data_IF_612598653082
#
_entry.id   IF_612598653082
#
_cell.length_a   1.000
_cell.length_b   1.000
_cell.length_c   1.000
_cell.angle_alpha   90.00
_cell.angle_beta   90.00
_cell.angle_gamma   90.00
#
_symmetry.space_group_name_H-M   'P 1'
#
loop_
_entity.id
_entity.type
_entity.pdbx_description
1 polymer ?
#
# COMPACT_ATOMS: atom_id res chain seq x y z
N UNK A 1 -8.46 11.32 -0.19
CA UNK A 1 -8.62 10.88 1.01
C UNK A 1 -8.88 11.79 2.05
N UNK A 2 -8.60 13.15 1.92
CA UNK A 2 -8.69 14.01 2.99
C UNK A 2 -9.92 14.39 2.31
N UNK A 3 -10.44 14.32 1.06
CA UNK A 3 -12.44 14.56 1.14
C UNK A 3 -13.62 14.03 1.94
N UNK A 4 -12.72 12.97 2.82
CA UNK A 4 -13.53 12.06 3.80
C UNK A 4 -13.57 12.24 4.43
N UNK A 5 -12.68 13.12 5.40
CA UNK A 5 -12.66 13.40 6.54
C UNK A 5 -13.62 14.65 7.12
N UNK A 6 -15.31 14.01 7.67
CA UNK A 6 -16.12 14.66 8.41
C UNK A 6 -15.30 15.33 9.33
N UNK A 7 -14.98 17.22 9.44
CA UNK A 7 -14.85 17.28 10.39
C UNK A 7 -16.15 17.26 10.80
N UNK A 8 -16.69 17.04 12.65
CA UNK A 8 -17.54 16.09 13.22
C UNK A 8 -18.72 17.27 13.60
N UNK A 9 -18.56 18.80 13.26
CA UNK A 9 -19.26 19.77 13.31
C UNK A 9 -19.58 20.29 11.65
N UNK A 10 -19.22 20.31 10.68
CA UNK A 10 -19.38 21.16 9.52
C UNK A 10 -20.31 20.71 8.63
N UNK A 11 -20.60 19.25 8.87
CA UNK A 11 -21.76 18.78 7.55
C UNK A 11 -22.78 18.50 8.41
N UNK A 12 -23.71 18.56 7.49
CA UNK A 12 -24.90 17.93 7.93
C UNK A 12 -24.74 16.08 7.45
N UNK A 13 -25.30 15.87 8.60
CA UNK A 13 -25.04 14.38 8.63
C UNK A 13 -25.43 13.37 7.51
N UNK A 14 -26.41 13.78 6.74
CA UNK A 14 -27.24 13.68 5.22
C UNK A 14 -26.50 12.74 4.09
N UNK A 15 -25.41 13.72 3.56
CA UNK A 15 -24.57 13.97 2.67
C UNK A 15 -23.24 13.68 2.37
N UNK A 16 -22.62 13.76 3.50
CA UNK A 16 -21.05 13.05 3.19
C UNK A 16 -21.10 11.24 3.71
N UNK A 17 -22.61 10.94 4.51
CA UNK A 17 -22.46 9.84 5.06
C UNK A 17 -23.54 8.97 4.31
N UNK A 18 -23.83 9.88 3.09
CA UNK A 18 -24.78 9.05 1.71
C UNK A 18 -23.62 8.57 0.61
N UNK A 19 -22.66 9.35 0.53
CA UNK A 19 -21.39 8.87 -0.49
C UNK A 19 -20.26 8.31 0.38
N UNK A 20 -20.21 8.03 1.86
CA UNK A 20 -19.43 7.13 2.23
C UNK A 20 -20.50 6.65 3.33
N UNK A 21 -21.20 5.45 3.32
CA UNK A 21 -21.84 4.94 4.68
C UNK A 21 -20.11 4.78 5.24
N UNK A 22 -19.61 5.25 6.51
CA UNK A 22 -18.29 5.43 7.34
C UNK A 22 -18.30 3.71 7.16
N UNK A 23 -17.95 2.68 6.03
CA UNK A 23 -17.92 1.34 6.21
C UNK A 23 -16.42 0.98 5.93
N UNK A 24 -16.43 -0.30 5.22
CA UNK A 24 -15.25 -1.00 5.53
C UNK A 24 -13.61 -0.90 6.40
N UNK A 25 -12.24 -0.94 6.09
CA UNK A 25 -11.36 -1.18 7.28
C UNK A 25 -10.80 -0.06 7.89
N UNK A 26 -10.61 1.07 7.01
CA UNK A 26 -10.05 2.14 6.72
C UNK A 26 -10.91 3.30 7.61
N UNK A 27 -12.05 3.61 7.09
CA UNK A 27 -12.71 4.58 7.32
C UNK A 27 -13.76 4.55 8.40
N UNK A 28 -14.19 3.23 8.89
CA UNK A 28 -14.95 2.97 10.00
C UNK A 28 -14.56 3.32 10.94
N UNK A 29 -15.40 3.45 11.95
CA UNK A 29 -15.39 3.65 13.41
C UNK A 29 -16.07 2.87 14.30
N UNK A 30 -15.80 2.98 15.07
CA UNK A 30 -16.59 2.03 16.78
C UNK A 30 -16.43 0.57 16.47
N UNK A 31 -18.00 -0.14 16.26
CA UNK A 31 -18.18 -1.40 17.00
C UNK A 31 -18.25 -2.09 15.14
N UNK A 32 -18.25 -1.07 14.42
CA UNK A 32 -18.34 -1.70 12.73
C UNK A 32 -16.75 -1.48 12.51
N UNK A 33 -15.80 -0.80 12.70
CA UNK A 33 -14.51 -0.71 12.70
C UNK A 33 -13.70 -2.39 13.12
N UNK A 34 -14.13 -2.39 14.11
CA UNK A 34 -13.90 -3.10 14.94
C UNK A 34 -14.19 -4.79 14.56
N UNK A 35 -15.22 -4.96 13.96
CA UNK A 35 -15.60 -6.25 13.33
C UNK A 35 -14.61 -6.35 12.02
N UNK A 36 -14.89 -5.57 11.27
CA UNK A 36 -14.79 -5.61 10.04
C UNK A 36 -13.11 -5.75 9.72
N UNK A 37 -12.22 -4.75 11.15
CA UNK A 37 -10.70 -5.19 10.95
C UNK A 37 -10.33 -6.36 11.62
N UNK A 38 -11.32 -7.18 12.60
CA UNK A 38 -10.89 -8.74 13.14
C UNK A 38 -11.49 -9.74 11.83
N UNK A 39 -12.34 -9.33 11.29
CA UNK A 39 -12.42 -10.00 10.01
C UNK A 39 -11.58 -10.27 9.23
N UNK A 40 -11.20 -8.97 8.54
CA UNK A 40 -9.92 -8.80 7.47
C UNK A 40 -9.03 -9.37 8.17
N UNK A 41 -8.45 -8.89 9.08
CA UNK A 41 -7.03 -10.05 10.07
C UNK A 41 -6.86 -11.36 9.89
N UNK A 42 -8.76 -11.80 10.27
CA UNK A 42 -8.35 -13.18 10.27
C UNK A 42 -8.62 -14.13 8.82
N UNK A 43 -9.53 -13.35 8.14
CA UNK A 43 -9.72 -13.92 6.78
C UNK A 43 -8.18 -14.11 6.16
N UNK A 44 -7.66 -12.81 5.43
CA UNK A 44 -6.22 -12.97 4.90
C UNK A 44 -5.32 -13.52 5.95
N UNK A 45 -5.14 -13.76 6.98
CA UNK A 45 -4.53 -14.59 7.55
C UNK A 45 -4.85 -16.04 7.40
N UNK A 46 -6.28 -16.42 7.26
CA UNK A 46 -6.61 -17.92 6.68
C UNK A 46 -6.06 -18.08 5.33
N UNK A 47 -6.27 -17.21 4.64
CA UNK A 47 -5.96 -17.09 2.95
C UNK A 47 -4.15 -16.66 2.65
N UNK A 48 -3.36 -16.86 3.80
CA UNK A 48 -2.53 -17.08 3.77
C UNK A 48 -1.64 -15.60 3.59
N UNK A 49 -1.92 -14.42 3.97
CA UNK A 49 -1.40 -13.34 4.28
C UNK A 49 -0.49 -13.47 5.07
N UNK A 50 0.94 -13.22 4.86
CA UNK A 50 2.08 -13.10 5.74
C UNK A 50 2.31 -14.00 5.74
N UNK A 51 2.16 -15.66 5.35
CA UNK A 51 2.61 -17.02 5.43
C UNK A 51 3.52 -17.45 4.17
N UNK A 52 4.38 -18.48 4.53
CA UNK A 52 4.74 -18.73 2.99
C UNK A 52 4.06 -19.34 2.35
N UNK A 53 2.68 -19.44 2.45
CA UNK A 53 1.92 -20.54 1.28
C UNK A 53 1.69 -19.46 0.71
N UNK A 54 2.31 -17.88 0.78
CA UNK A 54 1.87 -16.89 -0.81
C UNK A 54 2.89 -16.04 -1.25
N UNK A 55 4.45 -17.10 -0.68
CA UNK A 55 5.73 -17.33 -1.42
C UNK A 55 5.84 -17.43 -3.08
N UNK A 56 5.03 -18.25 -3.35
CA UNK A 56 4.79 -19.33 -4.90
C UNK A 56 4.19 -18.20 -5.57
N UNK A 57 2.93 -17.74 -4.51
CA UNK A 57 2.14 -16.29 -5.84
C UNK A 57 2.93 -15.01 -5.35
N UNK A 58 3.84 -14.73 -4.90
CA UNK A 58 4.69 -13.39 -5.20
C UNK A 58 6.10 -13.64 -5.99
N UNK A 59 6.35 -14.79 -6.15
CA UNK A 59 7.16 -15.71 -7.25
C UNK A 59 6.99 -15.49 -8.41
N UNK A 60 5.45 -16.00 -8.49
CA UNK A 60 4.98 -16.00 -10.03
C UNK A 60 4.78 -14.67 -10.58
N UNK A 61 4.26 -13.88 -9.97
CA UNK A 61 3.89 -12.51 -10.16
C UNK A 61 5.53 -11.77 -10.60
N UNK A 62 6.40 -12.09 -9.42
CA UNK A 62 7.64 -11.67 -10.39
C UNK A 62 8.05 -12.27 -11.35
N UNK A 63 7.71 -13.29 -11.87
CA UNK A 63 8.21 -13.76 -13.50
C UNK A 63 7.49 -13.05 -14.30
N UNK A 64 6.47 -12.94 -14.30
CA UNK A 64 5.24 -12.26 -15.38
C UNK A 64 5.91 -10.75 -15.34
N UNK A 65 6.08 -10.01 -14.13
CA UNK A 65 7.02 -8.60 -14.41
C UNK A 65 8.31 -8.73 -14.87
N UNK A 66 9.27 -9.98 -14.72
CA UNK A 66 10.63 -10.12 -14.64
C UNK A 66 10.12 -10.08 -16.55
N UNK A 67 9.92 -11.29 -17.13
CA UNK A 67 9.22 -11.22 -18.65
C UNK A 67 8.78 -9.60 -19.89
N UNK A 68 8.22 -8.86 -18.81
CA UNK A 68 8.03 -7.24 -19.29
C UNK A 68 9.20 -6.44 -19.47
N UNK A 69 9.87 -6.60 -17.88
CA UNK A 69 11.47 -5.67 -18.20
C UNK A 69 12.50 -6.46 -19.11
N UNK A 70 12.16 -7.29 -19.14
CA UNK A 70 13.49 -7.98 -20.44
C UNK A 70 12.85 -7.96 -21.58
N UNK A 71 11.46 -7.58 -22.31
CA UNK A 71 11.07 -6.94 -23.11
C UNK A 71 12.02 -5.91 -23.62
N UNK A 72 12.28 -4.73 -22.87
CA UNK A 72 12.38 -3.50 -22.89
C UNK A 72 14.05 -3.58 -23.02
N UNK A 73 15.06 -4.60 -23.18
CA UNK A 73 16.65 -5.39 -23.53
C UNK A 73 17.67 -3.93 -22.98
N UNK A 74 17.01 -3.59 -21.70
CA UNK A 74 17.78 -2.43 -21.05
C UNK A 74 17.67 -0.98 -21.64
N UNK A 75 16.66 -0.96 -22.78
CA UNK A 75 16.43 0.10 -22.87
C UNK A 75 15.52 1.13 -21.59
N UNK A 76 15.73 2.54 -21.47
CA UNK A 76 14.83 3.11 -20.45
C UNK A 76 13.31 3.16 -20.36
N UNK A 77 13.32 2.67 -19.56
CA UNK A 77 11.31 2.19 -19.16
C UNK A 77 11.08 3.44 -17.76
N UNK A 78 9.66 3.28 -17.76
CA UNK A 78 8.85 4.39 -16.50
C UNK A 78 8.41 2.91 -15.94
N UNK A 79 8.80 2.14 -15.01
CA UNK A 79 8.56 1.19 -14.08
C UNK A 79 6.67 1.13 -13.50
N UNK A 80 6.04 2.57 -13.48
CA UNK A 80 4.86 2.94 -12.77
C UNK A 80 4.07 1.71 -12.95
N UNK A 81 3.66 1.46 -14.10
CA UNK A 81 2.33 0.41 -14.44
C UNK A 81 2.66 -0.73 -14.36
N UNK A 82 3.92 -1.08 -14.83
CA UNK A 82 3.99 -2.68 -14.60
C UNK A 82 4.69 -2.89 -12.88
N UNK A 83 4.66 -2.24 -12.05
CA UNK A 83 5.08 -2.26 -10.76
C UNK A 83 3.23 -2.16 -10.10
N UNK A 84 2.35 -1.33 -10.71
CA UNK A 84 1.43 -0.82 -9.94
C UNK A 84 0.73 -2.32 -10.71
N UNK A 85 0.65 -3.15 -11.64
CA UNK A 85 0.15 -4.49 -12.37
C UNK A 85 0.29 -5.35 -11.22
N UNK A 86 1.83 -5.39 -11.19
CA UNK A 86 2.74 -6.60 -9.83
C UNK A 86 1.59 -6.70 -9.01
N UNK A 87 1.75 -5.30 -8.03
CA UNK A 87 1.75 -5.64 -6.72
C UNK A 87 0.06 -5.80 -6.29
N UNK A 88 -0.60 -5.16 -7.16
CA UNK A 88 -2.04 -4.85 -7.50
C UNK A 88 -2.55 -7.05 -7.90
N UNK A 89 -2.10 -7.06 -8.21
CA UNK A 89 -2.07 -8.63 -8.46
C UNK A 89 -2.02 -9.48 -7.21
N UNK A 90 -1.45 -9.35 -6.76
CA UNK A 90 -1.12 -10.29 -5.25
C UNK A 90 -2.42 -9.69 -4.52
N UNK A 91 -3.07 -8.81 -4.54
CA UNK A 91 -4.00 -8.00 -3.58
C UNK A 91 -5.50 -9.14 -4.37
N UNK A 92 -5.29 -8.88 -5.60
CA UNK A 92 -6.49 -9.39 -6.42
C UNK A 92 -6.24 -10.93 -6.65
N UNK A 93 -5.08 -11.55 -6.39
CA UNK A 93 -5.09 -12.71 -5.80
C UNK A 93 -5.76 -13.52 -4.33
N UNK A 94 -5.60 -12.59 -3.65
CA UNK A 94 -6.07 -12.32 -1.96
C UNK A 94 -8.01 -12.36 -2.21
N UNK A 95 -7.97 -11.21 -3.09
CA UNK A 95 -9.68 -10.52 -2.69
C UNK A 95 -10.52 -11.04 -3.76
N UNK A 96 -9.68 -11.36 -5.03
CA UNK A 96 -11.08 -11.99 -6.18
C UNK A 96 -10.69 -13.58 -6.48
N UNK A 97 -9.42 -13.93 -5.67
CA UNK A 97 -8.86 -15.02 -6.15
C UNK A 97 -8.36 -15.59 -7.11
N UNK A 98 -8.38 -14.95 -8.34
CA UNK A 98 -7.23 -14.51 -9.49
C UNK A 98 -6.64 -13.82 -9.64
N UNK A 99 -5.63 -13.32 -10.57
CA UNK A 99 -4.86 -11.95 -10.98
C UNK A 99 -5.12 -11.68 -12.60
N UNK A 100 -4.54 -10.48 -12.65
CA UNK A 100 -5.55 -10.27 -14.46
C UNK A 100 -4.22 -10.36 -15.05
N UNK A 101 -4.35 -10.17 -16.42
CA UNK A 101 -3.20 -10.07 -17.47
C UNK A 101 -2.59 -8.66 -17.27
N UNK A 102 -1.56 -8.43 -17.37
CA UNK A 102 -1.53 -6.98 -17.70
C UNK A 102 -1.22 -6.29 -18.87
N UNK A 103 -1.93 -7.03 -20.57
CA UNK A 103 -2.65 -6.27 -21.24
C UNK A 103 -4.25 -5.83 -20.90
N UNK A 104 -4.89 -6.42 -19.98
CA UNK A 104 -6.37 -6.83 -19.45
C UNK A 104 -6.65 -5.03 -19.68
N UNK A 105 -7.28 -4.76 -20.62
CA UNK A 105 -7.83 -3.62 -20.46
C UNK A 105 -8.92 -2.87 -19.45
N UNK A 106 -9.36 -3.34 -19.01
CA UNK A 106 -10.40 -3.34 -17.70
C UNK A 106 -9.47 -3.12 -16.62
N UNK A 107 -8.02 -3.88 -16.42
CA UNK A 107 -7.72 -3.59 -15.34
C UNK A 107 -6.77 -2.82 -15.16
N UNK A 108 -5.91 -2.39 -16.61
CA UNK A 108 -5.32 -1.10 -17.00
C UNK A 108 -6.71 0.20 -16.53
N UNK A 109 -7.59 0.15 -17.23
CA UNK A 109 -8.31 1.26 -16.56
C UNK A 109 -8.92 1.54 -15.41
N UNK A 110 -8.68 0.48 -14.40
CA UNK A 110 -9.16 0.31 -13.61
C UNK A 110 -7.74 0.93 -12.07
N UNK A 111 -6.39 0.42 -12.95
CA UNK A 111 -5.08 1.11 -12.70
C UNK A 111 -5.25 2.89 -12.55
N UNK A 112 -5.46 3.09 -13.79
CA UNK A 112 -5.71 4.73 -14.18
C UNK A 112 -6.34 5.00 -13.64
N UNK A 113 -7.35 4.87 -13.60
CA UNK A 113 -8.70 5.35 -12.52
C UNK A 113 -8.60 5.70 -10.99
N UNK A 114 -7.29 4.87 -10.51
CA UNK A 114 -6.88 5.02 -9.48
C UNK A 114 -5.61 5.89 -9.71
N UNK A 115 -5.29 6.10 -10.33
CA UNK A 115 -3.70 6.99 -10.50
C UNK A 115 -4.69 8.74 -10.86
N UNK A 116 -5.38 7.95 -10.93
CA UNK A 116 -6.28 9.76 -11.14
C UNK A 116 -6.97 10.30 -10.05
N UNK A 117 -7.61 9.36 -9.51
CA UNK A 117 -8.29 9.73 -7.87
C UNK A 117 -7.20 10.52 -7.10
N UNK A 118 -5.90 9.55 -6.78
CA UNK A 118 -5.07 10.20 -6.08
C UNK A 118 -4.27 11.35 -6.55
N UNK A 119 -4.44 11.68 -7.15
CA UNK A 119 -3.61 12.79 -8.36
C UNK A 119 -4.78 14.32 -7.25
N UNK A 120 -6.21 13.67 -7.68
CA UNK A 120 -7.09 15.00 -7.38
C UNK A 120 -7.23 15.05 -5.77
N UNK A 121 -7.30 13.79 -5.31
CA UNK A 121 -6.97 13.89 -3.73
C UNK A 121 -5.93 14.52 -3.41
N UNK A 122 -4.86 14.57 -4.25
CA UNK A 122 -3.69 15.49 -3.21
C UNK A 122 -3.55 17.08 -3.87
N UNK A 123 -4.84 16.93 -4.23
CA UNK A 123 -4.61 18.25 -5.28
C UNK A 123 -5.35 19.80 -4.18
N UNK A 124 -5.22 20.91 -4.67
CA UNK A 124 -5.70 21.76 -3.88
C UNK A 124 -7.19 21.96 -3.97
N UNK A 125 -7.59 21.11 -4.84
CA UNK A 125 -9.48 21.54 -5.13
C UNK A 125 -10.14 20.21 -4.25
N UNK A 126 -9.26 19.01 -3.59
CA UNK A 126 -9.89 18.83 -2.35
C UNK A 126 -9.55 19.07 -0.80
N UNK A 127 -8.39 19.86 -1.17
CA UNK A 127 -8.67 20.60 -0.14
C UNK A 127 -9.70 21.76 0.38
N UNK A 128 -9.63 22.46 -0.77
CA UNK A 128 -10.73 23.23 -0.69
C UNK A 128 -11.99 22.97 -0.69
N UNK A 129 -12.39 21.64 -1.19
CA UNK A 129 -13.72 20.65 -0.83
C UNK A 129 -13.75 20.75 0.63
N UNK A 130 -12.71 19.92 1.29
CA UNK A 130 -12.81 19.71 2.61
C UNK A 130 -13.12 20.93 3.13
N UNK A 131 -12.51 22.43 3.18
CA UNK A 131 -12.71 23.47 4.01
C UNK A 131 -14.37 24.36 3.52
N UNK A 132 -14.55 23.62 2.61
CA UNK A 132 -15.92 24.71 1.90
C UNK A 132 -17.06 23.99 1.07
N UNK A 133 -17.23 22.62 1.41
CA UNK A 133 -17.97 21.98 0.61
C UNK A 133 -19.15 22.47 0.31
N UNK A 134 -19.74 23.60 0.82
CA UNK A 134 -21.06 23.77 0.30
C UNK A 134 -21.17 24.44 -1.02
N UNK A 135 -19.65 25.37 -0.44
CA UNK A 135 -19.34 25.89 -2.37
C UNK A 135 -18.93 25.72 -2.93
N UNK A 136 -17.99 24.48 -2.75
CA UNK A 136 -17.69 24.03 -3.86
C UNK A 136 -18.83 22.96 -4.59
N UNK A 137 -19.48 22.58 -3.92
CA UNK A 137 -20.81 21.57 -4.46
C UNK A 137 -21.26 22.81 -6.12
N UNK A 138 -21.20 23.81 -5.90
CA UNK A 138 -21.88 24.92 -6.52
C UNK A 138 -20.51 24.95 -7.95
N UNK A 139 -19.59 24.89 -7.59
CA UNK A 139 -18.33 25.01 -8.77
C UNK A 139 -17.91 24.00 -9.36
N UNK A 140 -17.59 24.27 -10.64
CA UNK A 140 -17.15 23.25 -11.55
C UNK A 140 -15.98 22.73 -10.76
N UNK A 141 -15.44 21.44 -11.58
CA UNK A 141 -13.89 21.54 -10.95
C UNK A 141 -13.49 19.65 -10.78
N UNK A 142 -12.44 19.44 -10.81
CA UNK A 142 -11.87 18.28 -10.59
C UNK A 142 -12.82 17.27 -9.14
N UNK A 143 -12.97 17.79 -7.93
CA UNK A 143 -14.14 17.36 -7.22
C UNK A 143 -14.79 16.57 -7.81
N UNK A 144 -15.52 16.83 -8.99
CA UNK A 144 -17.26 16.09 -9.38
C UNK A 144 -16.29 14.92 -9.93
N UNK A 145 -15.51 15.09 -10.73
CA UNK A 145 -14.95 14.01 -11.45
C UNK A 145 -14.33 12.98 -10.58
N UNK A 146 -13.92 13.50 -9.32
CA UNK A 146 -13.27 12.35 -8.03
C UNK A 146 -15.01 11.17 -7.73
N UNK A 147 -15.99 12.11 -7.50
CA UNK A 147 -17.10 10.98 -7.28
C UNK A 147 -17.44 10.20 -8.32
N UNK A 148 -17.02 10.59 -9.91
CA UNK A 148 -17.18 9.43 -10.70
C UNK A 148 -16.32 8.61 -10.88
N UNK A 149 -14.92 9.09 -10.93
CA UNK A 149 -13.68 7.67 -10.58
C UNK A 149 -14.45 6.56 -9.89
N UNK A 150 -14.73 6.89 -8.25
CA UNK A 150 -14.56 6.12 -7.23
C UNK A 150 -16.45 5.47 -7.65
N UNK A 151 -17.09 5.33 -8.47
CA UNK A 151 -18.33 5.10 -8.74
C UNK A 151 -17.46 4.01 -10.02
N UNK A 152 -17.30 4.43 -10.68
CA UNK A 152 -16.76 3.42 -11.89
C UNK A 152 -15.67 2.12 -11.02
N UNK A 153 -15.15 2.84 -10.44
CA UNK A 153 -13.98 1.46 -9.30
C UNK A 153 -15.29 0.78 -8.63
N UNK A 154 -15.95 1.25 -7.93
CA UNK A 154 -17.03 0.35 -7.35
C UNK A 154 -17.91 -0.22 -8.45
N UNK A 155 -18.25 0.31 -9.38
CA UNK A 155 -18.79 -0.64 -10.32
C UNK A 155 -18.11 -2.29 -10.56
N UNK A 156 -16.36 -1.63 -11.40
CA UNK A 156 -15.64 -2.66 -11.11
C UNK A 156 -15.74 -4.01 -9.71
N UNK A 157 -15.94 -3.29 -9.05
CA UNK A 157 -15.62 -4.24 -7.67
C UNK A 157 -16.92 -5.32 -7.84
N UNK A 158 -18.51 -4.44 -8.08
CA UNK A 158 -19.23 -5.33 -7.98
C UNK A 158 -19.62 -6.22 -9.16
N UNK A 159 -18.90 -5.84 -10.39
CA UNK A 159 -18.62 -6.67 -11.17
C UNK A 159 -18.35 -8.18 -11.16
N UNK A 160 -17.06 -8.28 -10.44
CA UNK A 160 -16.54 -9.20 -9.70
C UNK A 160 -17.08 -9.64 -8.37
N UNK A 161 -17.96 -9.40 -7.88
CA UNK A 161 -18.98 -9.34 -6.78
C UNK A 161 -19.83 -10.78 -7.40
N UNK A 162 -20.35 -10.01 -8.45
CA UNK A 162 -21.97 -10.88 -9.38
C UNK A 162 -21.59 -12.00 -9.82
N UNK A 163 -19.77 -11.71 -10.37
CA UNK A 163 -19.30 -13.08 -10.73
C UNK A 163 -19.22 -13.91 -9.59
N UNK A 164 -18.26 -13.97 -8.14
CA UNK A 164 -18.50 -14.71 -7.27
C UNK A 164 -19.99 -15.19 -6.81
N UNK A 165 -20.81 -14.45 -6.67
CA UNK A 165 -22.26 -14.81 -6.54
C UNK A 165 -22.87 -15.79 -7.36
N UNK A 166 -22.49 -16.12 -9.03
CA UNK A 166 -22.96 -17.37 -9.73
C UNK A 166 -22.16 -18.40 -9.17
N UNK A 167 -21.12 -18.12 -8.92
CA UNK A 167 -20.05 -19.63 -8.62
C UNK A 167 -19.93 -19.99 -6.86
N UNK A 168 -20.56 -19.14 -6.06
CA UNK A 168 -20.33 -19.36 -4.71
C UNK A 168 -20.82 -20.38 -3.98
N UNK A 169 -20.08 -21.20 -3.62
CA UNK A 169 -20.50 -22.67 -2.45
C UNK A 169 -20.35 -21.82 -1.15
N UNK A 170 -20.97 -21.91 -0.06
CA UNK A 170 -20.78 -21.83 0.76
C UNK A 170 -19.89 -22.35 2.09
N UNK A 171 -19.60 -23.66 1.42
CA UNK A 171 -18.55 -24.67 1.86
C UNK A 171 -16.69 -24.27 1.80
N UNK A 172 -16.83 -23.64 0.52
CA UNK A 172 -15.33 -23.46 0.32
C UNK A 172 -15.27 -22.01 0.12
N UNK A 173 -14.43 -21.65 1.08
CA UNK A 173 -13.79 -20.08 1.13
C UNK A 173 -12.13 -19.86 0.37
N UNK A 174 -12.57 -19.84 -1.09
CA UNK A 174 -11.32 -19.31 -1.88
C UNK A 174 -10.54 -17.95 -1.64
N UNK A 175 -11.46 -17.27 -1.31
CA UNK A 175 -10.63 -15.78 -1.27
C UNK A 175 -11.28 -14.62 -0.05
N UNK A 176 -11.34 -13.69 -0.45
CA UNK A 176 -11.86 -12.60 0.64
C UNK A 176 -13.15 -12.29 0.30
N UNK A 177 -13.89 -12.40 -0.69
CA UNK A 177 -14.88 -11.79 -1.26
C UNK A 177 -15.79 -13.25 -0.74
N UNK A 178 -15.45 -14.52 -0.71
CA UNK A 178 -16.06 -15.52 -0.84
C UNK A 178 -16.13 -15.83 0.89
N UNK A 179 -15.18 -15.89 1.65
CA UNK A 179 -15.43 -15.37 2.89
C UNK A 179 -16.33 -14.68 3.54
N UNK A 180 -16.30 -13.26 3.00
CA UNK A 180 -17.13 -12.39 3.36
C UNK A 180 -18.69 -12.40 3.36
N UNK A 181 -19.48 -13.34 1.93
CA UNK A 181 -20.37 -13.61 1.62
C UNK A 181 -21.01 -14.42 2.65
N UNK A 182 -20.05 -15.45 3.08
CA UNK A 182 -20.51 -16.56 4.15
C UNK A 182 -20.85 -16.22 5.19
N UNK A 183 -19.94 -14.90 5.92
CA UNK A 183 -20.13 -13.85 6.71
C UNK A 183 -21.55 -13.50 7.08
N UNK A 184 -21.87 -12.98 5.75
CA UNK A 184 -23.49 -12.06 5.53
C UNK A 184 -24.43 -12.73 5.56
N UNK A 185 -24.16 -14.45 5.20
CA UNK A 185 -25.21 -15.57 5.34
C UNK A 185 -25.38 -16.00 6.29
N UNK A 186 -24.44 -15.82 7.22
CA UNK A 186 -23.97 -16.41 8.88
C UNK A 186 -25.24 -15.34 9.87
N UNK A 187 -24.37 -14.39 9.68
CA UNK A 187 -24.77 -12.94 10.53
C UNK A 187 -26.05 -12.59 9.70
N UNK A 188 -26.78 -13.17 8.76
CA UNK A 188 -28.22 -12.05 8.45
C UNK A 188 -29.26 -11.85 9.21
N UNK A 189 -29.78 -12.88 10.36
CA UNK A 189 -30.50 -12.54 11.46
C UNK A 189 -30.17 -11.70 12.91
N UNK A 190 -28.71 -11.46 12.80
CA UNK A 190 -28.94 -10.76 13.72
C UNK A 190 -28.92 -9.72 13.73
N UNK A 191 -29.40 -8.90 15.05
CA UNK A 191 -29.81 -7.28 15.46
C UNK A 191 -29.09 -6.11 15.03
N UNK A 192 -27.33 -7.15 15.31
CA UNK A 192 -26.65 -5.74 14.85
C UNK A 192 -25.37 -6.04 13.76
N UNK A 193 -25.71 -6.32 12.65
CA UNK A 193 -25.34 -6.97 11.61
C UNK A 193 -24.50 -5.98 10.97
N UNK A 194 -23.16 -5.92 10.71
CA UNK A 194 -22.32 -5.15 9.95
C UNK A 194 -21.92 -5.81 8.97
N UNK A 195 -22.35 -6.85 8.37
CA UNK A 195 -21.67 -7.30 7.18
C UNK A 195 -23.21 -7.43 6.50
N UNK A 196 -22.49 -6.51 5.41
CA UNK A 196 -23.76 -6.60 4.29
C UNK A 196 -22.80 -6.33 2.80
N UNK A 197 -23.30 -6.30 1.49
CA UNK A 197 -22.59 -6.23 0.69
C UNK A 197 -21.93 -4.35 0.54
N UNK A 198 -22.80 -4.09 0.83
CA UNK A 198 -21.80 -2.20 0.60
C UNK A 198 -20.52 -1.88 1.72
N UNK A 199 -20.77 -2.77 2.45
CA UNK A 199 -19.13 -2.93 3.24
C UNK A 199 -18.44 -4.15 2.83
N UNK A 200 -18.89 -5.20 1.89
CA UNK A 200 -17.90 -5.84 1.38
C UNK A 200 -17.27 -5.13 0.37
N UNK A 201 -18.21 -4.12 -0.45
CA UNK A 201 -17.77 -3.71 -1.37
C UNK A 201 -16.83 -2.42 -1.25
N UNK A 202 -16.79 -2.00 0.20
CA UNK A 202 -15.79 -1.34 1.07
C UNK A 202 -14.70 -1.70 1.57
N UNK A 203 -14.48 -2.69 2.03
CA UNK A 203 -13.42 -3.55 2.42
C UNK A 203 -12.32 -3.71 1.05
N UNK A 204 -12.97 -4.57 0.06
CA UNK A 204 -12.78 -4.56 -1.06
C UNK A 204 -11.80 -3.44 -1.74
N UNK A 205 -12.19 -2.24 -1.34
CA UNK A 205 -12.31 -0.59 -2.16
C UNK A 205 -10.42 -0.44 -1.30
N UNK A 206 -10.98 -0.59 0.03
CA UNK A 206 -9.55 -0.43 1.15
C UNK A 206 -8.81 -1.32 0.83
N UNK A 207 -8.82 -2.62 0.97
CA UNK A 207 -7.54 -3.49 0.62
C UNK A 207 -6.82 -3.12 -0.61
N UNK A 208 -7.52 -3.13 -1.86
CA UNK A 208 -7.39 -3.20 -2.99
C UNK A 208 -6.14 -1.81 -3.07
N UNK A 209 -6.71 -0.44 -2.46
CA UNK A 209 -6.00 0.64 -2.54
C UNK A 209 -5.12 1.03 -1.70
N UNK A 210 -4.93 0.33 -0.69
CA UNK A 210 -3.81 0.49 0.23
C UNK A 210 -2.90 -0.88 -0.01
N UNK A 211 -3.21 -1.79 -0.24
CA UNK A 211 -2.22 -2.87 -0.98
C UNK A 211 -1.19 -2.64 -2.53
N UNK A 212 -2.34 -2.08 -2.94
CA UNK A 212 -1.65 -1.09 -4.59
C UNK A 212 -0.38 -0.68 -4.09
N UNK A 213 -0.87 0.82 -4.02
CA UNK A 213 -0.81 1.93 -4.07
C UNK A 213 0.90 2.23 -3.03
N UNK A 214 0.82 1.63 -1.64
CA UNK A 214 1.82 1.65 -1.13
C UNK A 214 3.21 0.68 -1.13
N UNK A 215 2.73 -0.88 -1.54
CA UNK A 215 3.98 -1.58 -1.61
C UNK A 215 4.55 -0.79 -3.64
N UNK A 216 3.65 -0.73 -3.62
CA UNK A 216 4.18 -0.31 -5.39
C UNK A 216 5.23 1.01 -5.70
N UNK A 217 4.94 1.92 -4.91
CA UNK A 217 5.66 3.20 -4.46
C UNK A 217 6.80 3.15 -3.52
N UNK A 218 7.05 2.07 -2.98
CA UNK A 218 8.34 1.20 -1.95
C UNK A 218 9.35 1.35 -3.31
N UNK A 219 8.79 -0.02 -4.01
CA UNK A 219 9.53 -0.48 -4.90
C UNK A 219 9.79 0.63 -5.67
N UNK A 220 9.15 1.12 -6.31
CA UNK A 220 9.72 2.12 -6.97
C UNK A 220 10.71 3.24 -6.36
N UNK A 221 10.92 3.48 -5.42
CA UNK A 221 12.00 3.81 -4.24
C UNK A 221 12.99 3.07 -4.30
N UNK A 222 12.84 1.95 -4.16
CA UNK A 222 13.93 0.97 -3.95
C UNK A 222 14.94 1.40 -5.46
N UNK A 223 13.89 0.93 -6.34
CA UNK A 223 14.85 0.63 -7.97
C UNK A 223 15.16 2.28 -8.06
N UNK A 224 15.09 3.36 -7.34
CA UNK A 224 15.62 5.04 -7.79
C UNK A 224 16.90 4.63 -6.96
N UNK A 225 16.34 4.41 -5.33
CA UNK A 225 17.66 4.52 -4.90
C UNK A 225 18.68 3.58 -5.19
N UNK A 226 18.69 2.48 -5.97
CA UNK A 226 19.87 1.08 -6.53
C UNK A 226 20.29 1.95 -7.40
N UNK A 227 19.73 2.69 -8.67
CA UNK A 227 20.09 3.62 -9.76
C UNK A 227 20.96 4.65 -9.27
N UNK A 228 20.75 5.46 -8.21
CA UNK A 228 21.55 6.39 -7.64
C UNK A 228 22.78 5.56 -6.80
N UNK A 229 22.80 4.73 -5.99
CA UNK A 229 23.65 4.26 -5.03
C UNK A 229 24.07 3.00 -5.91
N UNK A 230 25.02 2.41 -6.83
CA UNK A 230 25.38 1.54 -7.44
C UNK A 230 26.33 1.08 -6.56
N UNK A 231 26.99 1.29 -5.50
CA UNK A 231 27.79 0.71 -5.03
C UNK A 231 26.81 0.06 -3.44
N UNK A 232 25.87 0.73 -3.56
CA UNK A 232 25.02 0.02 -2.54
C UNK A 232 24.30 -1.22 -3.19
N UNK A 233 23.84 -1.02 -4.46
CA UNK A 233 23.12 -2.06 -5.32
C UNK A 233 24.33 -3.26 -5.44
N UNK A 234 25.57 -2.93 -5.56
CA UNK A 234 26.76 -4.23 -5.91
C UNK A 234 26.63 -4.83 -4.49
N UNK A 235 26.45 -4.46 -3.77
CA UNK A 235 26.82 -5.22 -2.04
C UNK A 235 25.19 -5.59 -1.97
N UNK A 236 24.39 -5.15 -2.27
CA UNK A 236 22.88 -6.23 -2.12
C UNK A 236 23.19 -7.36 -2.98
N UNK A 237 23.37 -7.31 -4.30
CA UNK A 237 23.78 -8.52 -5.46
C UNK A 237 25.04 -9.27 -4.88
N UNK A 238 26.19 -9.30 -4.63
CA UNK A 238 26.65 -9.51 -3.56
C UNK A 238 26.69 -10.82 -2.37
N UNK A 239 25.39 -10.30 -1.45
CA UNK A 239 24.87 -10.59 -0.57
C UNK A 239 24.36 -11.59 -1.12
N UNK A 240 23.30 -11.50 -1.66
CA UNK A 240 22.35 -12.54 -2.48
C UNK A 240 22.93 -13.68 -3.34
N UNK A 241 23.79 -13.19 -3.90
CA UNK A 241 24.89 -14.51 -4.83
C UNK A 241 25.52 -15.27 -3.84
N UNK A 242 25.71 -14.67 -2.83
CA UNK A 242 26.60 -15.47 -1.86
C UNK A 242 25.77 -16.72 -0.96
N UNK A 243 24.55 -15.96 -0.67
CA UNK A 243 23.10 -16.33 0.28
C UNK A 243 22.86 -17.56 -0.55
N UNK A 244 21.66 -17.01 -1.74
CA UNK A 244 20.93 -18.12 -2.25
C UNK A 244 21.86 -18.35 -3.43
N UNK A 245 22.29 -18.09 -4.17
CA UNK A 245 23.50 -18.36 -5.46
C UNK A 245 22.08 -18.35 -6.99
N UNK A 246 22.26 -18.47 -8.08
CA UNK A 246 22.79 -18.80 -9.08
C UNK A 246 20.94 -19.20 -9.37
N UNK A 247 20.56 -20.63 -8.81
CA UNK A 247 19.41 -21.49 -9.10
C UNK A 247 18.52 -21.52 -8.19
N UNK A 248 18.54 -20.79 -7.04
CA UNK A 248 17.39 -21.25 -5.55
C UNK A 248 16.57 -19.77 -6.28
N UNK A 249 15.22 -19.52 -5.79
CA UNK A 249 14.70 -18.99 -5.80
C UNK A 249 14.69 -17.65 -4.06
N UNK A 250 14.57 -16.68 -4.01
CA UNK A 250 14.24 -16.36 -2.54
C UNK A 250 13.13 -16.70 -2.03
N UNK A 251 13.57 -16.61 -0.93
CA UNK A 251 12.41 -17.18 -0.03
C UNK A 251 12.45 -16.24 1.52
N UNK A 252 11.32 -16.57 2.44
CA UNK A 252 11.23 -15.80 3.13
C UNK A 252 12.41 -16.02 4.42
N UNK A 253 12.46 -17.21 4.68
CA UNK A 253 13.69 -18.15 5.17
C UNK A 253 15.10 -17.37 5.26
N UNK A 254 15.48 -17.12 3.60
CA UNK A 254 16.83 -16.42 3.67
C UNK A 254 17.10 -14.97 4.25
N UNK A 255 16.03 -14.52 4.12
CA UNK A 255 15.92 -12.84 5.20
C UNK A 255 17.22 -13.07 6.49
N UNK A 256 16.80 -13.81 7.28
CA UNK A 256 18.30 -13.86 8.35
C UNK A 256 19.28 -14.04 7.80
N UNK A 257 19.80 -14.39 6.80
CA UNK A 257 21.04 -14.66 6.55
C UNK A 257 21.43 -13.54 5.22
N UNK A 258 20.77 -12.57 5.20
CA UNK A 258 20.49 -11.48 4.50
C UNK A 258 20.33 -10.29 5.14
N UNK A 259 21.42 -9.77 6.04
CA UNK A 259 21.24 -8.90 6.89
C UNK A 259 21.62 -7.23 5.60
N UNK A 260 22.71 -7.09 5.07
CA UNK A 260 22.78 -5.98 4.41
C UNK A 260 21.29 -5.68 3.56
N UNK A 261 20.82 -6.33 2.90
CA UNK A 261 19.55 -6.33 2.18
C UNK A 261 18.52 -6.34 2.96
N UNK A 262 18.03 -6.76 3.89
CA UNK A 262 17.21 -6.25 4.93
C UNK A 262 17.43 -4.83 5.21
N UNK A 263 18.57 -4.50 5.93
CA UNK A 263 18.76 -3.14 6.20
C UNK A 263 18.29 -2.63 4.77
N UNK A 264 18.87 -2.51 3.70
CA UNK A 264 18.37 -1.69 2.80
C UNK A 264 17.22 -1.69 2.38
N UNK A 265 16.45 -2.56 2.82
CA UNK A 265 14.98 -2.48 2.20
C UNK A 265 14.41 -1.78 3.58
N UNK A 266 14.78 -1.92 4.73
CA UNK A 266 13.99 -0.68 5.85
C UNK A 266 14.92 0.97 5.51
N UNK A 267 15.65 0.80 4.90
CA UNK A 267 16.60 1.84 4.60
C UNK A 267 15.02 2.89 3.94
N UNK A 268 14.92 1.79 2.80
CA UNK A 268 13.95 2.23 1.95
C UNK A 268 12.58 2.96 2.21
N UNK A 269 12.15 1.81 2.93
CA UNK A 269 10.96 2.40 4.04
C UNK A 269 11.39 4.01 4.52
N UNK A 270 12.34 3.89 5.12
CA UNK A 270 12.38 5.31 6.23
C UNK A 270 12.75 6.36 5.22
N UNK A 271 13.54 6.62 4.37
CA UNK A 271 13.80 7.53 3.60
C UNK A 271 12.57 7.80 2.49
N UNK A 272 12.19 6.67 1.51
CA UNK A 272 10.79 6.55 0.80
C UNK A 272 9.29 7.53 1.97
N UNK A 273 9.55 6.83 3.32
CA UNK A 273 8.51 7.84 3.90
C UNK A 273 7.25 7.87 3.21
N UNK A 274 6.83 6.92 2.70
CA UNK A 274 5.83 6.72 1.41
C UNK A 274 4.10 7.55 2.47
N UNK A 275 4.32 7.65 3.90
CA UNK A 275 2.74 7.60 4.76
C UNK A 275 3.40 8.52 5.63
N UNK A 276 4.12 10.13 5.78
CA UNK A 276 4.41 11.01 6.74
C UNK A 276 3.54 11.31 7.62
N UNK A 277 2.77 11.42 7.55
CA UNK A 277 1.19 11.92 8.22
C UNK A 277 0.43 10.43 8.62
N UNK A 278 0.86 9.44 8.30
CA UNK A 278 -0.10 8.71 8.36
C UNK A 278 -1.47 8.88 8.32
N UNK A 279 -2.59 8.51 8.57
CA UNK A 279 -3.60 8.80 8.10
C UNK A 279 -4.48 9.16 9.33
N UNK A 280 -5.03 10.52 9.58
CA UNK A 280 -5.68 11.25 10.61
C UNK A 280 -6.61 10.27 11.48
N UNK A 281 -6.52 10.44 12.42
CA UNK A 281 -7.20 10.14 13.40
C UNK A 281 -8.49 10.90 14.36
N UNK A 282 -9.44 10.77 14.70
CA UNK A 282 -10.08 11.17 15.79
C UNK A 282 -10.08 10.77 17.02
N UNK A 283 -10.54 11.93 17.54
CA UNK A 283 -10.65 11.31 19.18
C UNK A 283 -12.53 10.99 19.44
N UNK A 284 -12.52 9.88 19.93
CA UNK A 284 -14.05 9.47 20.03
C UNK A 284 -14.18 9.50 22.08
N UNK A 285 -13.68 10.20 22.55
CA UNK A 285 -13.93 10.68 24.36
C UNK A 285 -12.69 12.17 23.90
N UNK A 286 -12.61 12.40 25.07
CA UNK A 286 -11.90 13.15 25.87
C UNK A 286 -10.91 12.61 26.12
N UNK A 287 -9.74 13.08 25.86
CA UNK A 287 -7.89 11.99 26.52
C UNK A 287 -7.32 13.26 26.57
N UNK A 288 -5.96 12.70 27.86
CA UNK A 288 -5.02 13.55 28.09
C UNK A 288 -3.97 12.79 27.38
N UNK A 289 -3.18 13.79 26.89
CA UNK A 289 -1.92 13.68 25.94
C UNK A 289 -0.60 14.45 26.73
N UNK A 290 0.39 14.46 26.54
CA UNK A 290 1.22 15.54 27.17
C UNK A 290 1.09 16.52 27.69
N UNK A 291 0.02 16.08 28.94
CA UNK A 291 -0.78 17.22 29.62
C UNK A 291 -1.46 17.98 29.40
N UNK A 292 -1.71 18.12 27.97
CA UNK A 292 -2.91 18.25 26.82
C UNK A 292 -4.52 17.84 27.26
N UNK A 293 -5.30 18.47 27.99
CA UNK A 293 -6.69 17.63 27.46
C UNK A 293 -6.81 17.99 26.26
N UNK A 294 -7.59 16.83 25.09
CA UNK A 294 -8.01 17.43 24.01
C UNK A 294 -9.45 17.38 23.89
N UNK A 295 -9.82 17.06 23.70
CA UNK A 295 -12.01 16.85 23.82
C UNK A 295 -12.15 15.95 22.61
N UNK A 296 -13.50 15.40 22.71
CA UNK A 296 -14.05 14.15 21.83
C UNK A 296 -14.07 15.27 20.58
N UNK A 297 -13.74 14.64 19.58
CA UNK A 297 -14.17 14.97 17.81
C UNK A 297 -12.62 15.32 17.45
N UNK A 298 -11.60 15.83 18.00
CA UNK A 298 -10.75 16.63 17.82
C UNK A 298 -9.95 16.00 16.86
N UNK A 299 -9.51 16.36 15.16
CA UNK A 299 -8.57 15.69 14.68
C UNK A 299 -7.07 15.58 14.98
N UNK A 300 -6.78 14.28 14.80
CA UNK A 300 -5.23 13.57 15.11
C UNK A 300 -4.55 14.18 14.04
N UNK A 301 -3.25 14.31 13.88
CA UNK A 301 -2.39 14.05 13.05
C UNK A 301 -1.50 13.37 13.42
N UNK A 302 -0.79 12.08 13.05
CA UNK A 302 0.28 11.61 13.39
C UNK A 302 1.49 12.10 12.59
N UNK A 303 2.85 12.82 12.91
CA UNK A 303 3.65 13.08 12.01
C UNK A 303 4.65 11.93 12.16
N UNK A 304 4.48 10.99 11.17
CA UNK A 304 5.57 9.51 11.01
C UNK A 304 7.12 10.42 11.22
N UNK A 305 6.94 11.32 10.22
CA UNK A 305 8.16 11.71 9.94
C UNK A 305 9.20 12.00 10.45
N UNK A 306 8.23 13.07 11.55
CA UNK A 306 9.47 13.51 12.51
C UNK A 306 10.05 12.48 13.41
N UNK A 307 9.20 11.48 13.33
CA UNK A 307 10.61 10.31 14.29
C UNK A 307 11.27 9.42 13.10
N UNK A 308 10.77 9.39 11.38
CA UNK A 308 11.91 8.49 10.78
C UNK A 308 13.17 9.75 10.41
N UNK A 309 13.08 10.61 10.75
CA UNK A 309 13.90 11.96 10.52
C UNK A 309 14.42 12.46 11.66
N UNK A 310 14.19 12.05 12.93
CA UNK A 310 14.93 12.75 14.03
C UNK A 310 16.15 12.41 14.00
N UNK A 311 16.79 13.71 14.26
CA UNK A 311 18.56 13.68 14.48
C UNK A 311 19.11 12.66 15.65
N UNK A 312 18.33 12.46 16.81
CA UNK A 312 18.40 11.94 18.03
C UNK A 312 18.44 10.71 17.50
N UNK A 313 17.73 10.16 17.24
CA UNK A 313 17.60 8.44 16.67
C UNK A 313 17.97 8.09 15.41
N UNK A 314 18.34 9.06 14.90
CA UNK A 314 18.82 8.42 13.35
C UNK A 314 20.58 9.40 13.25
N UNK A 315 21.22 8.85 13.28
CA UNK A 315 23.02 9.76 12.81
C UNK A 315 23.08 10.67 11.71
N UNK A 316 22.40 10.27 10.63
CA UNK A 316 22.23 10.66 9.19
C UNK A 316 20.96 10.90 8.58
N UNK A 317 19.88 11.42 9.10
CA UNK A 317 18.10 11.31 9.11
C UNK A 317 18.25 11.58 7.29
N UNK A 318 19.15 12.73 6.42
CA UNK A 318 18.22 12.48 5.80
C UNK A 318 19.50 12.16 4.46
N UNK A 319 20.46 11.19 4.74
CA UNK A 319 21.09 10.17 4.16
C UNK A 319 20.78 9.06 3.87
N UNK A 320 20.81 8.14 3.09
CA UNK A 320 20.52 6.93 2.69
C UNK A 320 21.69 6.03 3.20
N UNK A 321 21.48 5.65 4.24
CA UNK A 321 22.07 5.21 4.34
C UNK A 321 21.84 3.58 5.38
N UNK A 322 22.30 2.27 5.14
CA UNK A 322 21.46 1.13 5.13
C UNK A 322 22.23 0.64 6.57
N UNK A 323 23.74 1.14 6.69
CA UNK A 323 23.95 1.34 8.47
C UNK A 323 23.01 1.51 9.26
N UNK A 324 21.74 2.35 9.37
CA UNK A 324 21.42 2.78 10.56
C UNK A 324 20.77 1.44 10.78
N UNK A 325 20.85 0.46 10.08
CA UNK A 325 19.76 -1.06 10.32
C UNK A 325 20.68 -1.98 10.68
N UNK A 326 22.25 -1.88 10.95
CA UNK A 326 23.15 -2.73 11.10
C UNK A 326 23.91 -2.31 12.40
N UNK A 327 23.86 -3.59 13.05
CA UNK A 327 25.33 -3.44 14.52
C UNK A 327 26.40 -3.71 14.22
N UNK A 328 27.50 -3.72 15.17
CA UNK A 328 28.62 -3.63 14.49
C UNK A 328 29.46 -4.74 14.54
N UNK A 329 28.52 -5.68 14.88
CA UNK A 329 28.88 -6.89 13.43
C UNK A 329 28.39 -7.28 12.27
N UNK A 330 27.82 -6.10 11.68
CA UNK A 330 26.69 -5.94 10.44
C UNK A 330 25.53 -6.92 10.45
N UNK A 331 25.11 -7.63 11.59
CA UNK A 331 23.84 -8.06 11.39
C UNK A 331 22.83 -7.00 11.52
N UNK A 332 21.79 -7.36 11.00
CA UNK A 332 20.13 -6.85 11.00
C UNK A 332 20.49 -5.85 12.39
N UNK A 333 20.01 -4.98 12.75
CA UNK A 333 19.23 -4.74 13.81
C UNK A 333 18.19 -3.68 14.06
N UNK A 334 17.15 -3.72 13.76
CA UNK A 334 15.45 -2.83 13.55
C UNK A 334 15.76 -1.78 15.30
N UNK A 335 15.58 -0.41 15.05
CA UNK A 335 15.26 0.23 15.80
C UNK A 335 13.95 0.61 16.23
N UNK A 336 13.83 1.45 17.67
CA UNK A 336 12.39 1.08 18.07
C UNK A 336 11.35 2.58 17.54
N UNK A 337 12.54 3.69 16.93
CA UNK A 337 11.89 4.97 16.11
C UNK A 337 11.65 4.19 14.70
N UNK A 338 11.99 2.92 13.98
CA UNK A 338 11.53 2.88 12.73
C UNK A 338 9.51 2.06 13.30
N UNK A 339 8.82 3.51 13.04
CA UNK A 339 7.62 3.25 12.67
C UNK A 339 6.64 3.66 11.27
N UNK A 340 7.14 2.90 10.12
CA UNK A 340 6.52 3.54 8.96
C UNK A 340 5.47 3.11 8.59
N UNK A 341 5.20 2.10 9.56
CA UNK A 341 3.90 1.07 9.85
C UNK A 341 2.69 2.40 10.91
N UNK A 342 3.48 2.98 11.13
CA UNK A 342 2.59 3.70 12.17
C UNK A 342 2.55 2.73 13.09
N UNK A 343 1.97 2.61 14.94
CA UNK A 343 1.49 2.17 16.00
C UNK A 343 0.12 2.23 16.72
N UNK A 344 0.05 1.19 17.58
CA UNK A 344 -1.40 1.16 18.43
C UNK A 344 -2.03 0.63 17.63
N UNK A 345 -3.67 0.85 18.05
CA UNK A 345 -4.68 -0.09 17.53
C UNK A 345 -5.05 -0.05 16.31
N UNK A 346 -4.64 0.95 15.31
CA UNK A 346 -4.44 1.62 13.97
C UNK A 346 -3.46 1.28 12.90
N UNK A 347 -2.39 0.98 13.45
CA UNK A 347 -0.82 0.12 13.21
C UNK A 347 -1.43 -0.24 11.63
N UNK A 348 -1.09 -0.65 10.99
CA UNK A 348 -1.20 -0.96 9.13
C UNK A 348 -1.83 -2.52 8.99
N UNK A 349 -2.95 -2.52 8.90
CA UNK A 349 -3.15 -3.59 8.66
C UNK A 349 -2.19 -5.00 7.84
N UNK A 350 -1.49 -4.46 6.74
CA UNK A 350 -0.94 -4.92 5.95
C UNK A 350 0.46 -4.81 6.05
N UNK A 351 0.88 -4.83 7.38
CA UNK A 351 2.48 -4.57 7.26
C UNK A 351 3.20 -6.17 7.46
N UNK A 352 2.83 -6.84 7.58
CA UNK A 352 3.23 -8.38 7.59
C UNK A 352 3.14 -8.75 5.77
N UNK A 353 2.36 -8.35 5.11
CA UNK A 353 2.02 -8.60 3.46
C UNK A 353 3.63 -7.37 3.14
N UNK A 354 3.34 -6.42 3.12
CA UNK A 354 4.08 -5.25 2.80
C UNK A 354 5.67 -5.98 2.79
N UNK A 355 5.69 -6.24 3.76
CA UNK A 355 6.96 -6.72 4.19
C UNK A 355 7.77 -8.21 3.48
N UNK A 356 6.51 -9.06 3.07
CA UNK A 356 6.95 -9.91 2.85
C UNK A 356 6.87 -9.49 1.31
N UNK A 357 6.04 -8.93 0.50
CA UNK A 357 6.59 -8.42 -0.53
C UNK A 357 7.30 -7.69 -1.35
N UNK A 358 7.77 -6.65 -0.46
CA UNK A 358 9.42 -5.82 -0.24
C UNK A 358 10.22 -7.00 -0.52
N UNK A 359 10.21 -7.66 0.35
CA UNK A 359 12.02 -8.60 0.43
C UNK A 359 11.45 -9.85 -0.63
N UNK A 360 10.55 -10.15 -0.75
CA UNK A 360 10.62 -11.35 -2.09
C UNK A 360 10.64 -10.60 -3.53
N UNK A 361 9.86 -9.16 -3.63
CA UNK A 361 10.04 -8.75 -4.90
C UNK A 361 11.45 -7.94 -5.27
N UNK A 362 12.09 -7.61 -4.17
CA UNK A 362 13.25 -6.63 -4.20
C UNK A 362 14.63 -7.56 -4.34
N UNK A 363 14.23 -8.51 -3.71
CA UNK A 363 15.60 -9.55 -3.58
C UNK A 363 15.65 -10.17 -4.83
N UNK A 364 14.35 -10.39 -4.92
CA UNK A 364 14.12 -11.17 -6.76
C UNK A 364 14.78 -10.02 -8.08
N UNK A 365 14.56 -8.83 -8.01
CA UNK A 365 14.78 -8.11 -8.98
C UNK A 365 16.76 -7.92 -8.57
N UNK A 366 16.69 -7.25 -7.63
CA UNK A 366 18.52 -7.49 -7.17
C UNK A 366 19.08 -8.87 -7.70
N UNK A 367 18.34 -9.93 -7.45
CA UNK A 367 18.90 -11.19 -8.13
C UNK A 367 19.16 -11.14 -9.70
N UNK A 368 18.08 -10.70 -10.37
CA UNK A 368 18.24 -10.76 -11.64
C UNK A 368 18.17 -9.68 -12.63
N UNK A 369 18.03 -8.80 -12.02
CA UNK A 369 18.51 -7.31 -12.57
C UNK A 369 19.17 -6.44 -12.03
N UNK A 370 20.08 -5.20 -13.09
CA UNK A 370 20.65 -3.72 -12.40
C UNK A 370 20.15 -3.40 -12.93
N UNK A 371 19.93 -1.81 -11.89
CA UNK A 371 19.05 -0.88 -12.32
C UNK A 371 20.28 -0.08 -12.75
N UNK A 372 19.89 0.98 -13.41
CA UNK A 372 20.64 2.36 -13.73
C UNK A 372 19.74 3.45 -14.44
N UNK A 373 20.16 4.67 -13.85
CA UNK A 373 19.85 5.66 -14.66
C UNK A 373 19.96 5.55 -16.35
N UNK A 374 19.58 6.31 -17.15
CA UNK A 374 19.71 6.64 -18.47
C UNK A 374 20.92 7.20 -18.62
N UNK A 375 21.53 7.08 -19.90
CA UNK A 375 23.33 8.07 -19.59
C UNK A 375 22.97 9.50 -19.61
N UNK A 376 23.34 9.70 -19.53
CA UNK A 376 23.30 11.49 -18.69
C UNK A 376 22.50 11.75 -17.82
N UNK A 377 21.59 11.64 -17.48
CA UNK A 377 20.16 11.77 -16.67
C UNK A 377 20.96 11.46 -15.25
N UNK A 378 20.53 12.32 -14.20
CA UNK A 378 20.80 12.51 -12.95
C UNK A 378 19.20 11.77 -12.42
N UNK A 379 19.38 10.94 -11.28
CA UNK A 379 18.44 10.90 -10.24
C UNK A 379 17.99 11.73 -9.54
N UNK A 380 16.56 12.39 -9.74
CA UNK A 380 15.53 13.28 -8.90
C UNK A 380 15.16 12.32 -7.82
N UNK A 381 15.47 12.70 -6.40
CA UNK A 381 14.84 12.36 -5.59
C UNK A 381 13.30 13.25 -5.39
N UNK A 382 12.72 13.62 -6.27
CA UNK A 382 11.76 14.42 -5.86
C UNK A 382 10.26 13.49 -5.59
N UNK A 383 9.37 14.18 -5.23
CA UNK A 383 7.97 13.36 -5.41
C UNK A 383 7.09 14.18 -5.28
N UNK A 384 5.56 13.46 -5.74
CA UNK A 384 3.98 13.74 -5.87
C UNK A 384 4.11 13.45 -4.27
N UNK A 385 3.59 14.56 -3.71
CA UNK A 385 2.53 14.36 -2.17
C UNK A 385 0.89 14.37 -2.56
N UNK A 386 0.59 12.89 -2.21
CA UNK A 386 -0.53 12.47 -1.82
C UNK A 386 -1.02 11.89 -1.15
N UNK A 387 -1.79 11.03 -0.97
CA UNK A 387 -1.96 9.66 0.37
C UNK A 387 -0.77 9.58 0.56
N UNK A 388 0.13 9.14 -0.77
CA UNK A 388 1.40 8.68 -0.37
C UNK A 388 2.42 9.37 -1.19
N UNK A 389 3.61 9.47 -0.67
CA UNK A 389 4.76 9.94 -1.55
C UNK A 389 5.12 9.47 -2.32
N UNK A 390 5.04 9.40 -3.55
CA UNK A 390 5.84 9.11 -4.51
C UNK A 390 6.29 9.48 -5.61
N UNK A 391 7.30 8.68 -5.85
CA UNK A 391 8.57 9.28 -6.74
C UNK A 391 7.53 9.96 -8.07
N UNK A 392 8.36 11.11 -8.38
CA UNK A 392 7.68 11.41 -9.81
C UNK A 392 8.12 10.59 -10.80
N UNK A 393 7.36 10.30 -11.71
CA UNK A 393 7.49 9.90 -13.22
C UNK A 393 9.04 10.21 -13.26
N UNK A 394 9.54 8.14 -13.52
CA UNK A 394 11.21 8.37 -14.03
C UNK A 394 11.35 7.42 -14.76
N UNK A 395 12.08 7.57 -15.68
CA UNK A 395 12.80 6.48 -16.78
C UNK A 395 13.91 5.67 -16.07
N UNK A 396 14.03 3.97 -15.75
CA UNK A 396 15.24 3.66 -15.69
C UNK A 396 15.46 2.74 -16.19
N UNK A 397 16.70 2.60 -16.63
CA UNK A 397 17.34 1.32 -17.56
C UNK A 397 17.84 -0.08 -16.61
N UNK A 398 16.92 -1.27 -16.77
CA UNK A 398 16.46 -2.17 -15.88
C UNK A 398 17.52 -3.57 -17.08
N UNK A 399 18.68 -4.03 -16.56
CA UNK A 399 19.90 -4.93 -17.51
C UNK A 399 19.28 -6.45 -16.62
N UNK A 400 19.25 -7.48 -18.07
CA UNK A 400 19.45 -8.63 -16.69
C UNK A 400 20.98 -9.07 -16.30
N UNK A 401 20.63 -9.63 -15.32
CA UNK A 401 22.15 -10.26 -14.70
C UNK A 401 22.83 -11.58 -15.28
#
# INVERSE_FOLDING_TARGET
>A
MYCFLPAANTYSPLDAAKILRCGGVIFSNGNIWKQQRRFALSTLKYLGFGKKSLEPVILDEFRHCALEFRGYKGKPVNPHLIINNTVSNIICHLVFGHRFEYGDERFIKLMLLFDKALEIESSIWSQLYNSFPLLMRLLPGPHKTLKQIWNDVKTFIKEELNQHKKNWDPAECRDYIDCYLQEIQTNKEREYNTFDEENLIMCVLDLFVAGSETTSNTLRWAFLYMAKYPEIQEKVQAEIDRVIGQSEQPSMEDRVNLPYTDAVIHEVLRMGNIAPLALPHSTNKEVQLGGYTIPMGVLIIPNLASVLFDKKEWGTPLTFNPGHFLNEEGKFAKKASFIPFSAGKRLCLGENLARMELFLFFTSFMKHFTFSMPAGVKAVMDYHAGITLAPKPYEICIKSR
#
